data_IF_407096566721
#
_entry.id   IF_407096566721
#
_cell.length_a   1.000
_cell.length_b   1.000
_cell.length_c   1.000
_cell.angle_alpha   90.00
_cell.angle_beta   90.00
_cell.angle_gamma   90.00
#
_symmetry.space_group_name_H-M   'P 1'
#
loop_
_entity.id
_entity.type
_entity.pdbx_description
1 polymer ?
#
# COMPACT_ATOMS: atom_id res chain seq x y z
N UNK A 1 45.33 10.11 -23.52
CA UNK A 1 45.27 11.20 -22.33
C UNK A 1 44.63 12.14 -22.85
N UNK A 2 43.93 12.76 -22.49
CA UNK A 2 43.08 12.93 -20.75
C UNK A 2 42.33 14.28 -20.56
N UNK A 3 40.90 14.09 -20.26
CA UNK A 3 39.82 14.81 -19.83
C UNK A 3 40.71 16.70 -18.88
N UNK A 4 39.74 17.11 -19.18
CA UNK A 4 39.31 17.88 -17.29
C UNK A 4 38.27 18.86 -18.43
N UNK A 5 37.04 19.11 -17.52
CA UNK A 5 36.91 18.72 -15.97
C UNK A 5 35.19 19.31 -15.81
N UNK A 6 34.80 18.69 -15.67
CA UNK A 6 33.26 19.35 -14.58
C UNK A 6 33.82 20.39 -13.56
N UNK A 7 33.00 21.44 -13.61
CA UNK A 7 32.13 22.03 -12.10
C UNK A 7 30.93 22.48 -11.98
N UNK A 8 30.47 21.75 -11.32
CA UNK A 8 29.57 21.96 -10.34
C UNK A 8 28.05 23.10 -10.78
N UNK A 9 27.30 22.35 -11.26
CA UNK A 9 25.51 23.14 -10.82
C UNK A 9 25.96 23.36 -9.34
N UNK A 10 25.44 24.75 -9.03
CA UNK A 10 24.96 25.34 -8.11
C UNK A 10 24.39 25.58 -7.37
N UNK A 11 23.34 25.27 -6.86
CA UNK A 11 21.92 25.41 -6.64
C UNK A 11 22.07 26.98 -5.55
N UNK A 12 20.98 27.49 -6.04
CA UNK A 12 20.05 28.29 -4.85
C UNK A 12 18.70 29.25 -5.87
N UNK A 13 17.79 29.06 -6.08
CA UNK A 13 16.92 29.10 -4.56
C UNK A 13 15.70 28.91 -4.45
N UNK A 14 15.00 29.17 -3.41
CA UNK A 14 14.57 27.50 -2.66
C UNK A 14 12.88 28.16 -2.67
N UNK A 15 11.99 27.27 -2.60
CA UNK A 15 10.76 27.34 -2.25
C UNK A 15 10.09 27.24 -1.23
N UNK A 16 9.08 28.62 -1.27
CA UNK A 16 8.45 28.59 0.49
C UNK A 16 8.32 27.89 1.23
N UNK A 17 8.93 27.82 2.24
CA UNK A 17 8.48 27.02 3.75
C UNK A 17 7.21 27.42 4.29
N UNK A 18 6.35 26.70 3.52
CA UNK A 18 5.37 26.53 4.60
C UNK A 18 5.22 26.40 5.78
N UNK A 19 4.72 27.09 6.84
CA UNK A 19 4.41 26.69 8.52
C UNK A 19 3.89 25.27 8.13
N UNK A 20 4.65 24.41 8.96
CA UNK A 20 3.87 23.53 8.84
C UNK A 20 3.27 23.39 10.42
N UNK A 21 1.72 23.50 10.32
CA UNK A 21 0.71 23.38 11.01
C UNK A 21 1.03 22.15 12.00
N UNK A 22 1.42 22.31 13.22
CA UNK A 22 1.36 21.19 14.40
C UNK A 22 -0.03 20.47 14.30
N UNK A 23 0.16 19.20 13.43
CA UNK A 23 -0.55 18.10 13.40
C UNK A 23 0.14 16.47 13.56
N UNK A 24 -0.01 16.39 15.19
CA UNK A 24 -0.30 15.26 15.77
C UNK A 24 1.39 14.37 14.90
N UNK A 25 2.44 14.40 15.63
CA UNK A 25 3.65 12.97 15.55
C UNK A 25 3.08 11.70 16.85
N UNK A 26 1.85 11.38 16.53
CA UNK A 26 1.29 10.30 17.00
C UNK A 26 1.50 9.23 16.30
N UNK A 27 2.13 8.85 15.56
CA UNK A 27 2.06 7.60 15.01
C UNK A 27 3.04 6.26 15.40
N UNK A 28 4.12 6.89 16.44
CA UNK A 28 4.90 5.93 17.06
C UNK A 28 4.37 5.00 18.69
N UNK A 29 3.67 5.77 19.06
CA UNK A 29 2.63 5.56 20.22
C UNK A 29 1.73 4.05 20.32
N UNK A 30 0.60 4.53 19.42
CA UNK A 30 -0.20 3.14 18.71
C UNK A 30 0.57 2.29 18.34
N UNK A 31 1.83 2.46 17.68
CA UNK A 31 2.58 1.16 16.57
C UNK A 31 3.17 0.61 17.64
N UNK A 32 3.83 1.19 18.82
CA UNK A 32 4.43 0.58 20.11
C UNK A 32 3.37 -0.18 21.32
N UNK A 33 2.20 0.12 20.87
CA UNK A 33 0.86 -0.62 21.39
C UNK A 33 0.51 -2.08 21.21
N UNK A 34 0.71 -1.63 19.65
CA UNK A 34 0.76 -3.20 18.89
C UNK A 34 1.13 -4.30 19.25
N UNK A 35 2.64 -3.70 19.33
CA UNK A 35 4.60 -4.51 19.46
C UNK A 35 4.11 -5.24 20.86
N UNK A 36 3.13 -4.81 21.87
CA UNK A 36 3.39 -5.68 22.81
C UNK A 36 2.52 -6.66 23.15
N UNK A 37 2.81 -7.79 23.19
CA UNK A 37 2.01 -8.78 23.21
C UNK A 37 0.41 -9.02 24.36
N UNK A 38 -0.44 -9.53 23.59
CA UNK A 38 -1.69 -9.16 24.23
C UNK A 38 -1.67 -10.41 25.58
N UNK A 39 -2.54 -9.69 26.49
CA UNK A 39 -2.41 -10.26 27.46
C UNK A 39 -3.59 -11.33 28.11
N UNK A 40 -4.74 -10.97 27.16
CA UNK A 40 -6.13 -11.57 27.17
C UNK A 40 -6.39 -11.87 25.28
N UNK A 41 -7.70 -12.91 25.30
CA UNK A 41 -7.99 -13.24 24.04
C UNK A 41 -9.12 -11.78 23.84
N UNK A 42 -9.83 -11.20 25.18
CA UNK A 42 -10.58 -10.12 24.23
C UNK A 42 -9.15 -8.99 23.88
N UNK A 43 -8.26 -8.49 24.51
CA UNK A 43 -7.29 -7.37 23.78
C UNK A 43 -7.06 -7.98 22.77
N UNK A 44 -6.52 -9.29 22.83
CA UNK A 44 -6.20 -10.11 21.41
C UNK A 44 -7.02 -9.76 20.05
N UNK A 45 -8.04 -9.93 20.95
CA UNK A 45 -9.15 -9.93 19.68
C UNK A 45 -9.96 -8.09 19.24
N UNK A 46 -9.83 -7.22 19.97
CA UNK A 46 -9.71 -6.13 20.16
C UNK A 46 -8.32 -5.67 18.89
N UNK A 47 -7.18 -5.83 19.37
CA UNK A 47 -6.35 -5.50 18.38
C UNK A 47 -6.03 -5.73 16.18
N UNK A 48 -6.59 -6.99 16.69
CA UNK A 48 -6.96 -7.57 15.37
C UNK A 48 -8.02 -7.31 14.80
N UNK A 49 -9.03 -6.90 15.13
CA UNK A 49 -10.26 -6.16 14.89
C UNK A 49 -9.70 -4.19 14.69
N UNK A 50 -9.08 -3.59 14.85
CA UNK A 50 -8.46 -2.22 14.69
C UNK A 50 -7.55 -2.28 13.51
N UNK A 51 -6.57 -3.78 13.58
CA UNK A 51 -5.98 -3.94 12.27
C UNK A 51 -6.67 -4.26 11.44
N UNK A 52 -7.13 -5.20 10.97
CA UNK A 52 -8.59 -5.33 10.35
C UNK A 52 -9.45 -4.11 9.72
N UNK A 53 -9.71 -3.26 10.29
CA UNK A 53 -10.30 -1.98 10.32
C UNK A 53 -9.46 -0.94 9.52
N UNK A 54 -8.21 -0.70 9.60
CA UNK A 54 -6.89 -0.36 9.35
C UNK A 54 -6.63 -0.16 7.89
N UNK A 55 -6.54 -2.15 7.64
CA UNK A 55 -6.40 -2.73 5.89
C UNK A 55 -7.03 -2.29 5.39
N UNK A 56 -8.27 -2.18 6.01
CA UNK A 56 -9.43 -1.63 4.91
C UNK A 56 -9.73 -0.51 4.56
N UNK A 57 -9.56 0.59 5.30
CA UNK A 57 -9.26 1.91 5.38
C UNK A 57 -8.20 2.22 4.45
N UNK A 58 -7.29 1.72 4.58
CA UNK A 58 -5.97 1.69 3.56
C UNK A 58 -6.40 1.56 2.45
N UNK A 59 -7.09 0.22 2.18
CA UNK A 59 -7.01 -0.65 0.91
C UNK A 59 -8.32 -0.22 -0.11
N UNK A 60 -9.06 0.71 0.47
CA UNK A 60 -10.08 1.64 -0.42
C UNK A 60 -9.52 2.55 -1.38
N UNK A 61 -8.54 3.10 -1.28
CA UNK A 61 -7.79 4.05 -2.50
C UNK A 61 -6.44 3.52 -2.31
N UNK A 62 -5.84 2.44 -1.99
CA UNK A 62 -4.19 1.95 -1.58
C UNK A 62 -3.31 2.06 -3.29
N UNK A 63 -2.35 2.77 -3.29
CA UNK A 63 -1.67 2.77 -4.20
C UNK A 63 -0.90 1.06 -4.60
N UNK A 64 -0.38 1.04 -5.45
CA UNK A 64 0.08 -0.14 -5.97
C UNK A 64 1.33 -0.95 -5.03
N UNK A 65 1.84 0.45 -4.06
CA UNK A 65 2.96 0.53 -3.72
C UNK A 65 3.09 0.09 -2.44
N UNK A 66 1.79 1.05 -1.78
CA UNK A 66 1.23 0.86 -0.73
C UNK A 66 0.40 -0.84 -0.91
N UNK A 67 0.11 -1.67 -1.41
CA UNK A 67 -0.01 -2.72 -1.81
C UNK A 67 0.89 -3.73 -1.08
N UNK A 68 2.18 -3.43 -2.15
CA UNK A 68 3.39 -3.90 -2.12
C UNK A 68 3.81 -4.53 -0.67
N UNK A 69 4.27 -2.88 -0.12
CA UNK A 69 4.55 -2.95 1.38
C UNK A 69 3.45 -3.82 2.61
N UNK A 70 2.22 -3.66 1.82
CA UNK A 70 1.71 -4.09 2.64
C UNK A 70 1.74 -6.21 2.69
N UNK A 71 2.15 -6.19 1.41
CA UNK A 71 2.21 -7.71 1.46
C UNK A 71 3.66 -7.87 2.17
N UNK A 72 4.29 -7.43 2.33
CA UNK A 72 5.69 -7.47 3.05
C UNK A 72 5.72 -7.61 4.40
N UNK A 73 4.46 -6.86 5.12
CA UNK A 73 4.39 -6.34 6.40
C UNK A 73 3.40 -7.71 7.06
N UNK A 74 2.64 -8.24 5.95
CA UNK A 74 2.02 -8.93 6.62
C UNK A 74 2.31 -10.79 6.98
N UNK A 75 3.63 -11.00 6.25
CA UNK A 75 4.62 -12.05 5.69
C UNK A 75 5.85 -12.34 7.41
N UNK A 76 5.35 -10.95 7.79
CA UNK A 76 5.96 -10.64 9.11
C UNK A 76 4.85 -10.89 10.54
N UNK A 77 4.25 -10.88 10.48
CA UNK A 77 2.72 -11.23 11.18
C UNK A 77 2.68 -12.30 11.84
N UNK A 78 3.07 -12.29 13.74
CA UNK A 78 3.12 -13.18 14.30
C UNK A 78 1.66 -13.64 15.06
N UNK A 79 1.00 -14.85 15.20
CA UNK A 79 -0.31 -14.61 16.00
C UNK A 79 -0.13 -14.57 17.33
N UNK A 80 -0.58 -14.23 18.58
CA UNK A 80 -0.67 -13.93 19.66
C UNK A 80 -0.57 -15.93 20.23
N UNK A 81 -0.07 -15.88 20.91
CA UNK A 81 0.42 -17.20 21.87
C UNK A 81 0.83 -17.25 23.22
N UNK A 82 0.74 -18.34 23.63
CA UNK A 82 0.58 -18.39 25.09
C UNK A 82 -0.58 -17.76 25.97
N UNK A 83 -1.83 -17.78 25.07
CA UNK A 83 -3.11 -17.06 25.85
C UNK A 83 -3.97 -18.08 26.45
N UNK A 84 -3.41 -19.63 26.20
CA UNK A 84 -3.89 -20.99 26.36
C UNK A 84 -5.56 -20.81 25.49
N UNK A 85 -6.47 -21.86 25.83
CA UNK A 85 -7.40 -22.03 24.69
C UNK A 85 -8.48 -21.27 24.67
N UNK A 86 -8.87 -20.42 23.19
CA UNK A 86 -9.94 -19.79 23.20
C UNK A 86 -10.85 -19.81 24.13
N UNK A 87 -11.67 -18.88 24.78
CA UNK A 87 -13.31 -18.64 25.59
C UNK A 87 -14.19 -19.22 24.90
N UNK A 88 -15.41 -19.81 25.10
CA UNK A 88 -16.31 -19.99 24.44
C UNK A 88 -17.31 -19.34 24.36
N UNK A 89 -16.95 -17.95 24.87
CA UNK A 89 -17.74 -16.69 24.47
C UNK A 89 -17.03 -15.77 23.69
N UNK A 90 -16.12 -16.35 23.41
CA UNK A 90 -15.43 -15.51 21.96
C UNK A 90 -15.13 -16.05 20.87
N UNK A 91 -15.85 -17.28 20.70
CA UNK A 91 -15.43 -18.16 19.46
C UNK A 91 -16.47 -17.31 18.33
N UNK A 92 -17.54 -16.95 18.74
CA UNK A 92 -18.51 -16.44 17.76
C UNK A 92 -17.70 -15.02 17.44
N UNK A 93 -17.37 -14.35 18.11
CA UNK A 93 -16.87 -13.31 17.82
C UNK A 93 -15.18 -13.53 17.12
N UNK A 94 -14.35 -14.40 17.29
CA UNK A 94 -13.65 -14.43 16.24
C UNK A 94 -13.78 -15.05 15.29
N UNK A 95 -14.58 -15.96 14.88
CA UNK A 95 -15.25 -16.81 13.92
C UNK A 95 -16.01 -15.60 12.82
N UNK A 96 -16.59 -14.58 13.25
CA UNK A 96 -16.72 -12.87 12.54
C UNK A 96 -15.57 -12.60 11.80
N UNK A 97 -14.53 -12.06 13.02
CA UNK A 97 -13.50 -11.64 12.43
C UNK A 97 -12.87 -12.31 11.25
N UNK A 98 -12.59 -13.60 11.06
CA UNK A 98 -11.71 -13.86 10.58
C UNK A 98 -12.49 -14.47 9.36
N UNK A 99 -14.04 -14.42 9.19
CA UNK A 99 -14.77 -14.57 7.94
C UNK A 99 -14.76 -12.76 7.11
N UNK A 100 -14.73 -11.78 8.31
CA UNK A 100 -14.47 -10.13 7.83
C UNK A 100 -13.18 -10.51 7.01
N UNK A 101 -12.23 -10.44 7.74
CA UNK A 101 -10.99 -10.76 7.41
C UNK A 101 -10.42 -11.27 5.65
N UNK A 102 -11.08 -12.46 5.81
CA UNK A 102 -10.89 -13.40 4.75
C UNK A 102 -12.21 -12.68 3.52
N UNK A 103 -12.73 -11.59 3.95
CA UNK A 103 -13.50 -11.13 2.74
C UNK A 103 -12.70 -10.06 2.71
N UNK A 104 -11.72 -9.24 3.26
CA UNK A 104 -10.97 -7.75 3.23
C UNK A 104 -10.18 -8.47 1.82
N UNK A 105 -9.33 -9.80 2.31
CA UNK A 105 -8.06 -10.81 1.29
C UNK A 105 -8.66 -10.65 0.27
N UNK A 106 -10.16 -11.27 0.07
CA UNK A 106 -10.65 -11.33 -1.04
C UNK A 106 -10.96 -9.98 -2.00
N UNK A 107 -11.64 -8.57 -1.53
CA UNK A 107 -11.41 -7.52 -1.86
C UNK A 107 -9.91 -6.98 -2.28
N UNK A 108 -9.15 -7.22 -1.66
CA UNK A 108 -7.73 -7.09 -1.97
C UNK A 108 -7.38 -7.34 -3.32
N UNK A 109 -7.13 -8.87 -3.76
CA UNK A 109 -6.85 -9.28 -4.28
C UNK A 109 -7.49 -8.91 -5.93
N UNK A 110 -9.19 -8.89 -5.53
CA UNK A 110 -9.43 -8.21 -6.98
C UNK A 110 -9.28 -6.41 -7.01
N UNK A 111 -9.15 -6.18 -6.31
CA UNK A 111 -8.25 -4.59 -6.48
C UNK A 111 -7.09 -4.15 -7.14
N UNK A 112 -5.66 -5.15 -6.64
CA UNK A 112 -4.78 -5.57 -7.57
C UNK A 112 -5.27 -5.82 -8.79
N UNK A 113 -5.56 -7.02 -8.40
CA UNK A 113 -5.64 -7.51 -10.06
C UNK A 113 -6.69 -6.44 -11.12
N UNK A 114 -7.69 -5.90 -10.82
CA UNK A 114 -8.03 -5.03 -12.11
C UNK A 114 -6.91 -3.48 -11.60
N UNK A 115 -6.06 -3.08 -10.96
CA UNK A 115 -5.26 -2.02 -10.81
C UNK A 115 -4.32 -2.31 -12.28
N UNK A 116 -3.71 -3.85 -12.12
CA UNK A 116 -3.14 -4.49 -13.25
C UNK A 116 -3.33 -4.12 -14.65
N UNK A 117 -4.52 -4.89 -14.56
CA UNK A 117 -5.08 -4.47 -16.22
C UNK A 117 -5.59 -2.82 -16.87
N UNK A 118 -5.86 -2.27 -16.16
CA UNK A 118 -5.82 -0.66 -16.49
C UNK A 118 -4.15 -0.14 -16.84
N UNK A 119 -3.43 -0.63 -16.23
CA UNK A 119 -2.10 -0.15 -16.79
C UNK A 119 -1.34 -0.84 -17.61
N UNK A 120 -1.79 -2.47 -17.73
CA UNK A 120 -1.44 -2.90 -19.21
C UNK A 120 -2.43 -2.27 -20.47
N UNK A 121 -3.66 -2.24 -20.27
CA UNK A 121 -4.34 -1.29 -21.05
C UNK A 121 -3.65 -0.14 -21.88
N UNK A 122 -3.46 1.08 -20.72
CA UNK A 122 -2.79 2.27 -21.23
C UNK A 122 -1.20 2.14 -21.11
N UNK A 123 -0.77 1.09 -21.30
CA UNK A 123 0.88 0.62 -21.89
C UNK A 123 0.49 0.85 -23.40
N UNK A 124 -0.49 -0.17 -23.71
CA UNK A 124 -0.49 -0.96 -24.95
C UNK A 124 -1.12 0.58 -25.52
N UNK A 125 -2.41 1.32 -25.09
CA UNK A 125 -2.73 2.62 -26.01
C UNK A 125 -1.25 3.55 -26.03
N UNK A 126 -0.76 3.87 -24.66
CA UNK A 126 0.33 5.11 -25.16
C UNK A 126 1.51 4.10 -26.32
N UNK A 127 1.37 2.91 -26.36
CA UNK A 127 2.77 2.34 -27.45
C UNK A 127 2.14 2.37 -28.81
N UNK A 128 1.06 2.70 -28.94
CA UNK A 128 0.43 2.07 -30.07
C UNK A 128 0.98 3.47 -31.06
N UNK A 129 1.22 3.52 -32.22
CA UNK A 129 2.12 4.49 -33.04
C UNK A 129 0.69 5.41 -33.66
N UNK A 130 1.19 6.77 -33.43
CA UNK A 130 0.45 8.11 -33.48
C UNK A 130 0.05 7.49 -35.44
N UNK A 131 -1.76 7.91 -35.87
CA UNK A 131 -2.03 7.18 -37.10
C UNK A 131 -0.64 7.11 -37.90
N UNK A 132 -1.10 6.45 -38.95
CA UNK A 132 -0.42 6.75 -39.97
C UNK A 132 -0.55 7.82 -41.35
N UNK A 133 0.06 8.82 -41.00
CA UNK A 133 0.11 9.83 -42.38
C UNK A 133 0.22 9.48 -42.97
N UNK A 134 -0.34 9.69 -44.11
CA UNK A 134 -0.68 9.48 -45.73
C UNK A 134 0.92 9.82 -46.50
N UNK A 135 1.54 9.10 -46.57
CA UNK A 135 2.51 9.93 -47.81
C UNK A 135 2.60 10.00 -48.45
N UNK A 136 2.29 10.87 -49.32
CA UNK A 136 1.85 11.11 -51.18
C UNK A 136 3.46 10.73 -51.83
N UNK A 137 3.48 10.06 -52.50
CA UNK A 137 4.62 9.38 -53.43
C UNK A 137 4.48 9.85 -54.99
N UNK A 138 4.99 11.26 -54.84
CA UNK A 138 4.85 12.23 -56.07
C UNK A 138 6.26 11.08 -56.85
N UNK A 139 5.58 10.36 -57.99
CA UNK A 139 6.76 9.76 -59.13
C UNK A 139 6.90 10.54 -60.47
N UNK A 140 8.17 11.18 -60.49
CA UNK A 140 8.17 11.89 -62.13
C UNK A 140 8.35 11.03 -63.02
N UNK A 141 7.71 11.26 -64.12
CA UNK A 141 7.29 11.11 -65.44
C UNK A 141 8.51 10.93 -66.29
#
# INVERSE_FOLDING_TARGET
MSLPGLRAIRASDPWPATPAGRADDQPDERRRRSDAPPRTWAEALDDLEDDARTAERTLAGASPDEIAAWGRRSTDWVPPSGLGPLPDDLRERAARLLQHQLAVAEALVEGITQSRRQRDLAARMSQSPTRPVSSFIDRPV
#
